data_IF_280795267681
#
_entry.id   IF_280795267681
#
_cell.length_a   1.000
_cell.length_b   1.000
_cell.length_c   1.000
_cell.angle_alpha   90.00
_cell.angle_beta   90.00
_cell.angle_gamma   90.00
#
_symmetry.space_group_name_H-M   'P 1'
#
loop_
_entity.id
_entity.type
_entity.pdbx_description
1 polymer ?
#
# COMPACT_ATOMS: atom_id res chain seq x y z
N UNK A 1 10.60 3.89 5.56
CA UNK A 1 10.63 4.39 4.35
C UNK A 1 11.26 4.73 3.64
N UNK A 2 10.90 4.93 2.47
CA UNK A 2 12.01 5.60 1.17
C UNK A 2 11.79 6.68 1.15
N UNK A 3 13.03 7.74 0.64
CA UNK A 3 12.99 9.15 0.82
C UNK A 3 12.97 9.07 -0.59
N UNK A 4 12.64 10.55 -1.45
CA UNK A 4 13.11 10.53 -2.45
C UNK A 4 14.05 11.49 -3.04
N UNK A 5 14.89 11.88 -3.25
CA UNK A 5 15.45 13.23 -3.48
C UNK A 5 15.34 13.54 -4.17
N UNK A 6 14.98 15.16 -4.52
CA UNK A 6 15.13 15.99 -5.22
C UNK A 6 13.38 16.39 -5.96
N UNK A 7 12.40 15.57 -5.12
CA UNK A 7 10.96 15.69 -5.45
C UNK A 7 10.07 15.77 -4.43
N UNK A 8 9.09 15.95 -4.83
CA UNK A 8 8.33 16.08 -3.57
C UNK A 8 7.31 14.95 -3.24
N UNK A 9 7.12 14.01 -2.41
CA UNK A 9 6.37 13.02 -2.14
C UNK A 9 5.51 12.89 -1.17
N UNK A 10 4.07 12.59 -1.06
CA UNK A 10 3.12 12.50 -0.40
C UNK A 10 2.84 11.23 -0.59
N UNK A 11 2.86 10.40 0.57
CA UNK A 11 2.74 9.10 1.08
C UNK A 11 1.77 9.02 2.26
N UNK A 12 0.95 8.52 1.63
CA UNK A 12 -0.53 8.59 3.26
C UNK A 12 -0.76 6.86 3.25
N UNK A 13 -0.83 6.36 4.41
CA UNK A 13 -1.55 5.28 4.47
C UNK A 13 -2.94 5.00 5.53
N UNK A 14 -4.15 4.36 5.11
CA UNK A 14 -4.77 3.81 5.71
C UNK A 14 -5.33 2.86 6.18
N UNK A 15 -5.97 2.11 7.08
CA UNK A 15 -6.36 0.96 7.75
C UNK A 15 -7.84 0.77 7.65
N UNK A 16 -7.95 -0.37 7.24
CA UNK A 16 -9.58 -0.44 7.63
C UNK A 16 -9.32 -2.03 8.57
N UNK A 17 -10.35 -1.76 9.53
CA UNK A 17 -10.18 -3.56 10.45
C UNK A 17 -11.71 -4.35 9.98
N UNK A 18 -11.60 -5.28 9.63
CA UNK A 18 -13.04 -6.06 9.57
C UNK A 18 -13.07 -6.64 10.38
N UNK A 19 -13.73 -6.71 11.63
CA UNK A 19 -13.83 -7.74 12.57
C UNK A 19 -14.64 -8.77 12.76
N UNK A 20 -15.64 -8.63 11.31
CA UNK A 20 -16.64 -10.18 11.11
C UNK A 20 -15.75 -11.63 9.92
N UNK A 21 -14.47 -10.90 9.35
CA UNK A 21 -13.60 -11.57 9.05
C UNK A 21 -12.46 -11.49 9.37
N UNK A 22 -11.90 -11.08 10.77
CA UNK A 22 -10.46 -11.09 11.15
C UNK A 22 -9.69 -10.56 10.50
N UNK A 23 -9.72 -9.70 9.93
CA UNK A 23 -8.93 -8.68 8.72
C UNK A 23 -8.25 -7.33 8.82
N UNK A 24 -7.44 -7.51 8.38
CA UNK A 24 -6.95 -5.90 8.13
C UNK A 24 -6.63 -5.41 6.97
N UNK A 25 -7.26 -4.44 6.57
CA UNK A 25 -6.78 -3.90 4.89
C UNK A 25 -6.00 -2.94 5.24
N UNK A 26 -4.85 -3.03 4.30
CA UNK A 26 -3.85 -1.73 4.40
C UNK A 26 -3.90 -0.98 2.82
N UNK A 27 -4.03 0.32 2.79
CA UNK A 27 -4.06 1.35 1.67
C UNK A 27 -2.93 2.21 1.65
N UNK A 28 -2.20 2.08 0.50
CA UNK A 28 -0.69 3.15 0.53
C UNK A 28 -1.15 3.67 -0.75
N UNK A 29 -1.36 5.16 -0.40
CA UNK A 29 -1.82 6.31 -1.33
C UNK A 29 -0.15 6.98 -1.54
N UNK A 30 0.38 7.06 -3.09
CA UNK A 30 1.59 7.86 -2.93
C UNK A 30 1.46 8.74 -4.50
N UNK A 31 1.63 9.92 -4.22
CA UNK A 31 1.81 11.01 -4.90
C UNK A 31 3.28 11.77 -5.13
N UNK A 32 3.86 12.01 -6.55
CA UNK A 32 5.00 12.70 -6.19
C UNK A 32 4.85 14.06 -7.29
N UNK A 33 4.79 15.26 -7.54
CA UNK A 33 4.52 16.53 -7.84
C UNK A 33 5.56 16.31 -9.03
N UNK A 34 5.27 16.78 -10.21
CA UNK A 34 6.26 16.67 -11.34
C UNK A 34 6.89 15.25 -11.92
N UNK A 35 6.65 14.07 -11.39
CA UNK A 35 6.90 12.99 -11.85
C UNK A 35 5.93 11.94 -11.42
N UNK A 36 5.91 10.82 -12.62
CA UNK A 36 4.46 9.67 -12.37
C UNK A 36 5.04 8.44 -11.50
N UNK A 37 4.65 7.77 -11.73
CA UNK A 37 5.18 6.31 -12.08
C UNK A 37 5.11 5.89 -10.51
N UNK A 38 4.76 6.34 -9.51
CA UNK A 38 4.89 5.68 -8.31
C UNK A 38 4.69 4.42 -7.97
N UNK A 39 4.02 3.96 -9.23
CA UNK A 39 3.18 2.71 -8.06
C UNK A 39 4.10 1.79 -7.38
N UNK A 40 5.42 1.68 -7.64
CA UNK A 40 6.58 0.58 -7.00
C UNK A 40 6.40 1.25 -5.50
N UNK A 41 6.41 2.90 -5.72
CA UNK A 41 6.56 3.30 -3.88
C UNK A 41 5.27 3.01 -3.47
N UNK A 42 3.97 2.88 -3.86
CA UNK A 42 2.88 2.29 -3.04
C UNK A 42 2.64 0.79 -2.61
N UNK A 43 3.08 0.19 -3.95
CA UNK A 43 3.62 -1.45 -3.47
C UNK A 43 4.31 -1.49 -2.69
N UNK A 44 5.75 -0.98 -2.26
CA UNK A 44 6.39 -1.21 -1.60
C UNK A 44 5.67 -0.61 0.11
N UNK A 45 4.92 0.54 -0.05
CA UNK A 45 4.97 0.91 1.28
C UNK A 45 3.93 0.33 1.78
N UNK A 46 2.79 -0.48 1.01
CA UNK A 46 1.44 -1.49 1.47
C UNK A 46 2.20 -2.49 2.31
N UNK A 47 3.25 -2.99 1.49
CA UNK A 47 3.88 -4.47 1.64
C UNK A 47 4.52 -4.32 3.04
N UNK A 48 5.28 -3.20 3.20
CA UNK A 48 6.17 -2.79 4.59
C UNK A 48 5.34 -2.61 5.85
N UNK A 49 3.80 -1.82 5.43
CA UNK A 49 2.59 -1.67 6.06
C UNK A 49 2.26 -3.19 6.94
N UNK A 50 1.93 -3.85 6.12
CA UNK A 50 1.47 -5.32 6.45
C UNK A 50 2.65 -6.42 6.91
N UNK A 51 3.74 -6.12 6.36
CA UNK A 51 4.72 -7.03 7.41
C UNK A 51 5.16 -6.22 8.95
N UNK A 52 4.68 -5.03 9.06
CA UNK A 52 4.67 -4.56 10.15
C UNK A 52 3.69 -4.82 11.14
N UNK A 53 2.73 -5.36 10.57
CA UNK A 53 1.48 -5.29 11.67
C UNK A 53 1.60 -6.86 11.99
N UNK A 54 2.04 -7.64 11.11
CA UNK A 54 2.65 -9.46 11.01
C UNK A 54 3.37 -9.25 12.04
N UNK A 55 4.51 -8.76 12.30
CA UNK A 55 5.45 -8.16 13.64
C UNK A 55 4.76 -7.62 14.78
N UNK A 56 4.03 -7.12 14.55
CA UNK A 56 3.95 -6.57 15.99
C UNK A 56 2.29 -7.71 16.85
N UNK A 57 2.15 -8.19 15.61
CA UNK A 57 0.85 -9.02 16.05
C UNK A 57 1.10 -10.52 16.27
N UNK A 58 2.29 -11.34 15.62
CA UNK A 58 2.63 -12.37 15.98
C UNK A 58 2.83 -13.20 16.49
N UNK A 59 2.62 -12.80 17.86
CA UNK A 59 2.78 -13.54 19.09
C UNK A 59 1.56 -13.50 19.93
N UNK A 60 0.39 -12.99 19.10
CA UNK A 60 -0.97 -13.57 19.14
C UNK A 60 -1.47 -14.69 18.40
N UNK A 61 -0.92 -14.30 17.42
CA UNK A 61 -1.44 -15.24 16.37
C UNK A 61 -0.24 -15.30 15.03
N UNK A 62 0.49 -16.95 15.03
CA UNK A 62 1.75 -16.70 13.60
C UNK A 62 1.04 -17.04 12.43
N UNK A 63 -0.26 -17.84 12.24
CA UNK A 63 -1.05 -17.78 11.46
C UNK A 63 -1.71 -17.26 10.50
N UNK A 64 -1.77 -15.94 10.45
CA UNK A 64 -2.09 -14.73 10.00
C UNK A 64 -1.26 -14.81 8.73
N UNK A 65 -2.35 -14.57 7.23
CA UNK A 65 -1.56 -14.48 5.86
C UNK A 65 -1.68 -13.25 5.25
N UNK A 66 -0.83 -12.83 5.03
CA UNK A 66 -0.64 -11.58 4.13
C UNK A 66 -0.99 -12.09 2.41
N UNK A 67 -1.68 -11.47 1.81
CA UNK A 67 -1.83 -11.54 0.44
C UNK A 67 -2.55 -10.92 0.06
N UNK A 68 -2.81 -10.96 -1.10
CA UNK A 68 -3.75 -9.84 -2.34
C UNK A 68 -3.59 -8.26 -2.60
N UNK A 69 -2.24 -7.89 -2.29
CA UNK A 69 -1.24 -6.83 -2.58
C UNK A 69 -1.30 -6.82 -3.64
N UNK A 70 -2.04 -5.72 -4.55
CA UNK A 70 -2.31 -4.86 -5.99
C UNK A 70 -2.53 -3.71 -6.03
N UNK A 71 -2.55 -3.26 -7.14
CA UNK A 71 -2.34 -2.04 -7.21
C UNK A 71 -4.24 -1.85 -7.59
N UNK A 72 -4.75 -0.76 -6.59
CA UNK A 72 -6.23 -0.21 -6.96
C UNK A 72 -6.37 0.66 -8.00
N UNK A 73 -5.54 1.82 -8.15
CA UNK A 73 -5.78 2.83 -9.14
C UNK A 73 -4.21 3.59 -9.49
N UNK A 74 -4.04 3.96 -10.52
CA UNK A 74 -3.15 4.85 -10.75
C UNK A 74 -2.95 5.93 -12.08
N UNK A 75 -2.61 7.16 -11.79
CA UNK A 75 -2.98 8.08 -12.77
C UNK A 75 -1.92 8.22 -13.10
N UNK A 76 -1.48 9.20 -14.47
CA UNK A 76 -0.50 9.71 -14.99
C UNK A 76 0.53 8.11 -15.40
N UNK A 77 2.07 8.89 -15.97
CA UNK A 77 2.63 8.02 -16.67
C UNK A 77 2.31 7.26 -17.58
N UNK A 78 3.17 6.25 -18.20
CA UNK A 78 3.16 5.99 -19.51
C UNK A 78 1.77 4.97 -19.76
N UNK A 79 1.31 4.28 -18.83
CA UNK A 79 0.30 3.99 -18.99
C UNK A 79 -1.35 4.39 -19.04
N UNK A 80 -1.02 5.49 -18.48
CA UNK A 80 -2.22 6.24 -18.67
C UNK A 80 -2.98 5.87 -16.65
N UNK A 81 -4.21 6.24 -17.04
CA UNK A 81 -5.00 6.01 -15.64
C UNK A 81 -5.38 4.22 -15.88
N UNK A 82 -5.18 3.56 -14.54
CA UNK A 82 -5.87 2.63 -14.51
C UNK A 82 -6.24 2.18 -12.96
N UNK A 83 -7.61 1.47 -13.05
CA UNK A 83 -8.53 0.77 -12.04
C UNK A 83 -8.29 -0.55 -11.65
N UNK A 84 -8.41 -1.27 -10.71
CA UNK A 84 -8.88 -2.32 -10.70
C UNK A 84 -9.95 -2.12 -10.52
N UNK A 85 -10.60 -3.69 -10.71
CA UNK A 85 -12.12 -4.07 -10.55
C UNK A 85 -12.20 -5.08 -9.41
N UNK A 86 -11.24 -5.20 -9.03
CA UNK A 86 -11.14 -6.36 -7.65
C UNK A 86 -11.20 -5.42 -6.42
N UNK A 87 -12.02 -5.73 -6.13
CA UNK A 87 -12.23 -5.44 -4.21
C UNK A 87 -12.01 -6.45 -3.67
#
# INVERSE_FOLDING_TARGET
LIGLVGSEMCIRDRFELDEKNSSITAICTTACVGKTGVEMEAMTGVSVALLTIYDMCKALDRGMEIGQIHLLEKSGGKSGHYVTDHN
#
